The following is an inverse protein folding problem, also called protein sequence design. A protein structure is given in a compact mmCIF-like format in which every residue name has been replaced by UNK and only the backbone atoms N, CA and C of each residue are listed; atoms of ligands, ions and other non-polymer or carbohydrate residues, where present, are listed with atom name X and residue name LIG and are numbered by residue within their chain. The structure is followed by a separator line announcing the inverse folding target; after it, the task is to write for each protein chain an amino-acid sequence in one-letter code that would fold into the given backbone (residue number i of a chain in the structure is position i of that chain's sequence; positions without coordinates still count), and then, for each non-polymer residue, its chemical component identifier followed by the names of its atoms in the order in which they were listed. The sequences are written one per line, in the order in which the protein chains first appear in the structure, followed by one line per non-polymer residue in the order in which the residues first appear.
data_IF_766065271376
#
_entry.id   IF_766065271376
#
_cell.length_a   1.000
_cell.length_b   1.000
_cell.length_c   1.000
_cell.angle_alpha   90.00
_cell.angle_beta   90.00
_cell.angle_gamma   90.00
#
_symmetry.space_group_name_H-M   'P 1'
#
loop_
_entity.id
_entity.type
_entity.pdbx_description
1 polymer ?
#
# COMPACT_ATOMS: atom_id res chain seq x y z
N UNK A 1 -4.74 -2.42 28.23
CA UNK A 1 -4.11 -1.59 28.91
C UNK A 1 -2.44 -1.65 28.66
N UNK A 2 -1.42 -0.92 28.99
CA UNK A 2 -0.14 -1.33 28.48
C UNK A 2 0.37 -1.91 29.51
N UNK A 3 0.51 -3.30 29.66
CA UNK A 3 0.95 -4.50 30.10
C UNK A 3 1.62 -5.57 30.15
N UNK A 4 2.53 -6.42 30.59
CA UNK A 4 3.00 -7.63 29.68
C UNK A 4 2.00 -8.57 29.19
N UNK A 5 1.47 -8.49 27.86
CA UNK A 5 0.46 -8.96 27.36
C UNK A 5 0.95 -10.18 26.18
N UNK A 6 0.82 -11.53 26.48
CA UNK A 6 1.55 -12.28 24.87
C UNK A 6 0.67 -12.11 23.90
N UNK A 7 -0.38 -12.08 24.49
CA UNK A 7 -1.64 -11.72 23.60
C UNK A 7 -2.06 -10.85 22.47
N UNK A 8 -1.26 -9.60 22.83
CA UNK A 8 -0.92 -8.30 22.15
C UNK A 8 0.24 -8.49 20.72
N UNK A 9 1.12 -9.71 20.87
CA UNK A 9 1.96 -9.90 20.31
C UNK A 9 1.05 -10.42 18.75
N UNK A 10 1.66 -9.60 17.73
CA UNK A 10 1.04 -10.12 16.52
C UNK A 10 1.96 -10.40 15.52
N UNK A 11 1.64 -11.76 14.68
CA UNK A 11 2.77 -12.44 13.58
C UNK A 11 1.37 -12.14 12.55
N UNK A 12 1.93 -11.40 11.24
CA UNK A 12 1.30 -11.62 10.05
C UNK A 12 1.46 -12.80 9.57
N UNK A 13 0.72 -14.23 9.54
CA UNK A 13 0.38 -15.62 9.35
C UNK A 13 -0.09 -15.10 8.13
N UNK A 14 -1.36 -15.24 7.91
CA UNK A 14 -1.76 -14.91 6.34
C UNK A 14 -2.09 -13.81 6.16
N UNK A 15 -2.06 -13.02 5.14
CA UNK A 15 -2.57 -11.62 4.50
C UNK A 15 -2.83 -11.43 3.30
N UNK A 16 -3.59 -10.49 2.98
CA UNK A 16 -4.18 -9.95 1.53
C UNK A 16 -4.10 -8.70 1.11
N UNK A 17 -3.51 -8.20 -0.31
CA UNK A 17 -3.13 -6.80 -0.42
C UNK A 17 -4.26 -6.45 -0.89
N UNK A 18 -5.47 -5.57 -1.34
CA UNK A 18 -6.36 -4.74 -1.26
C UNK A 18 -6.27 -3.66 -2.12
N UNK A 19 -6.98 -3.28 -3.22
CA UNK A 19 -6.98 -2.33 -4.01
C UNK A 19 -8.63 -2.01 -4.21
N UNK A 20 -8.87 -0.46 -3.95
CA UNK A 20 -9.90 0.12 -4.57
C UNK A 20 -9.94 1.95 -4.97
N UNK A 21 -10.61 2.19 -5.60
CA UNK A 21 -10.34 3.47 -6.25
C UNK A 21 -10.20 4.17 -5.03
N UNK A 22 -9.98 5.54 -5.16
CA UNK A 22 -9.16 6.34 -4.70
C UNK A 22 -10.24 7.26 -3.17
N UNK A 23 -9.78 7.28 -2.41
CA UNK A 23 -10.51 7.60 -1.02
C UNK A 23 -11.67 6.56 -0.89
N UNK A 24 -12.11 5.30 -1.22
CA UNK A 24 -12.92 4.50 -1.06
C UNK A 24 -12.70 3.68 0.51
N UNK A 25 -14.04 4.02 1.03
CA UNK A 25 -13.84 3.53 2.43
C UNK A 25 -13.59 1.91 3.26
N UNK A 26 -12.96 2.01 3.89
CA UNK A 26 -12.65 1.12 4.87
C UNK A 26 -13.19 0.57 5.68
N UNK A 27 -14.16 -0.58 5.44
CA UNK A 27 -14.60 -1.54 6.51
C UNK A 27 -13.36 -1.36 7.95
N UNK A 28 -14.13 -1.76 9.16
CA UNK A 28 -13.58 -1.76 10.28
C UNK A 28 -12.73 -3.74 9.82
N UNK A 29 -11.80 -4.14 10.64
CA UNK A 29 -11.56 -5.23 10.66
C UNK A 29 -12.84 -6.06 11.06
N UNK A 30 -12.74 -7.39 10.93
CA UNK A 30 -13.84 -8.34 10.59
C UNK A 30 -15.22 -8.22 10.44
N UNK A 31 -15.55 -6.87 9.28
CA UNK A 31 -16.78 -6.90 8.76
C UNK A 31 -16.04 -7.03 7.13
N UNK A 32 -17.35 -7.39 6.13
CA UNK A 32 -17.21 -7.40 4.61
C UNK A 32 -16.81 -6.39 4.29
N UNK A 33 -16.17 -6.05 3.39
CA UNK A 33 -15.79 -5.02 2.52
C UNK A 33 -16.46 -4.55 1.36
N UNK A 34 -16.69 -3.84 1.31
CA UNK A 34 -17.44 -2.95 -0.34
C UNK A 34 -16.83 -4.00 -1.49
N UNK A 35 -17.66 -3.89 -2.73
CA UNK A 35 -17.27 -4.78 -3.66
C UNK A 35 -16.58 -3.58 -4.29
N UNK A 36 -16.20 -2.22 -4.33
CA UNK A 36 -15.12 -1.87 -4.49
C UNK A 36 -13.48 -2.41 -4.64
N UNK A 37 -13.64 -3.34 -3.53
CA UNK A 37 -12.09 -3.73 -3.04
C UNK A 37 -11.82 -5.08 -3.45
N UNK A 38 -11.04 -4.53 -4.59
CA UNK A 38 -10.11 -6.06 -5.11
C UNK A 38 -9.07 -6.14 -4.48
N UNK A 39 -8.71 -7.58 -4.59
CA UNK A 39 -7.55 -8.67 -4.12
C UNK A 39 -6.87 -8.84 -5.22
N UNK A 40 -5.73 -8.44 -4.99
CA UNK A 40 -4.50 -8.40 -6.07
C UNK A 40 -3.71 -10.02 -6.02
N UNK A 41 -3.84 -10.72 -4.89
CA UNK A 41 -3.70 -12.37 -4.67
C UNK A 41 -2.29 -12.20 -4.24
N UNK A 42 -1.83 -13.48 -4.77
CA UNK A 42 -0.51 -13.83 -3.99
C UNK A 42 0.73 -12.76 -4.35
N UNK A 43 1.20 -12.84 -2.77
CA UNK A 43 2.73 -12.04 -2.50
C UNK A 43 3.80 -12.94 -2.18
N UNK A 44 4.90 -12.32 -2.30
CA UNK A 44 5.85 -12.98 -2.01
C UNK A 44 5.71 -13.36 -0.14
N UNK A 45 6.70 -14.54 0.24
CA UNK A 45 7.36 -15.02 1.56
C UNK A 45 7.69 -13.46 2.51
N UNK A 46 8.42 -12.69 1.72
CA UNK A 46 8.88 -11.48 2.31
C UNK A 46 7.91 -10.20 2.84
N UNK A 47 6.78 -10.55 2.79
CA UNK A 47 5.85 -9.79 3.27
C UNK A 47 5.92 -8.85 2.66
N UNK A 48 5.07 -7.57 3.66
CA UNK A 48 4.51 -6.41 3.20
C UNK A 48 5.21 -5.44 4.33
N UNK A 49 6.31 -4.10 3.91
CA UNK A 49 7.13 -3.53 4.42
C UNK A 49 6.15 -2.00 4.15
N UNK A 50 6.00 -1.77 5.31
CA UNK A 50 5.71 -0.49 6.07
C UNK A 50 6.83 0.45 6.28
N UNK A 51 7.22 2.23 5.79
CA UNK A 51 8.08 2.75 6.31
C UNK A 51 7.46 4.19 6.69
N UNK A 52 7.41 4.81 7.75
CA UNK A 52 7.16 6.04 7.61
C UNK A 52 8.30 6.75 7.86
N UNK A 53 8.62 7.52 7.29
CA UNK A 53 10.14 8.66 7.55
C UNK A 53 9.46 9.96 7.47
N UNK A 54 9.74 10.89 9.12
CA UNK A 54 9.56 12.27 9.30
C UNK A 54 10.98 13.08 9.41
N UNK A 55 10.78 14.25 8.51
CA UNK A 55 11.69 14.67 8.52
C UNK A 55 11.76 15.76 9.06
N UNK A 56 12.55 16.09 10.22
CA UNK A 56 12.28 17.43 11.34
C UNK A 56 13.54 18.30 10.72
N UNK A 57 12.97 19.40 11.08
CA UNK A 57 14.61 20.86 10.01
C UNK A 57 14.74 21.82 11.59
N UNK A 58 15.92 21.41 12.01
CA UNK A 58 16.18 22.18 13.33
C UNK A 58 15.86 24.07 12.98
N UNK A 59 15.19 24.57 14.04
CA UNK A 59 15.27 25.80 13.89
C UNK A 59 16.59 26.49 14.43
N UNK A 60 17.68 27.08 14.61
CA UNK A 60 19.05 27.07 15.04
C UNK A 60 18.97 28.77 15.28
N UNK A 61 19.55 28.93 16.52
CA UNK A 61 19.17 30.77 16.82
C UNK A 61 20.28 31.27 17.23
N UNK A 62 20.99 32.09 17.35
CA UNK A 62 22.27 32.86 17.17
C UNK A 62 22.70 32.88 18.54
N UNK A 63 21.63 32.99 19.54
CA UNK A 63 22.02 33.13 21.12
C UNK A 63 22.52 31.52 21.55
N UNK A 64 22.37 30.25 20.85
CA UNK A 64 22.10 29.20 21.33
C UNK A 64 22.85 28.55 20.21
N UNK A 65 24.32 27.50 20.58
CA UNK A 65 25.06 26.95 19.68
C UNK A 65 24.24 25.10 19.53
N UNK A 66 22.79 25.23 20.36
CA UNK A 66 21.94 23.93 20.02
C UNK A 66 20.41 24.48 19.04
N UNK A 67 19.86 23.86 18.71
CA UNK A 67 18.88 24.17 17.58
C UNK A 67 17.40 24.23 19.10
N UNK A 68 17.13 25.38 18.72
CA UNK A 68 15.75 26.14 19.45
C UNK A 68 14.56 25.36 19.30
N UNK A 69 14.23 24.52 18.58
CA UNK A 69 12.77 24.06 17.71
C UNK A 69 12.82 23.20 17.01
N UNK A 70 12.25 22.25 16.47
CA UNK A 70 12.07 21.22 15.59
C UNK A 70 10.99 21.78 14.78
N UNK A 71 10.84 22.42 13.59
CA UNK A 71 9.71 22.00 12.68
C UNK A 71 10.00 20.90 11.70
N UNK A 72 9.03 20.18 12.11
CA UNK A 72 8.54 19.13 10.75
C UNK A 72 7.69 19.94 9.32
N UNK A 73 8.79 19.42 8.75
CA UNK A 73 8.79 19.55 7.46
C UNK A 73 8.66 18.97 6.11
N UNK A 74 8.48 17.34 6.55
CA UNK A 74 7.72 16.61 5.53
C UNK A 74 7.31 15.34 6.72
N UNK A 75 6.85 14.24 5.55
CA UNK A 75 6.19 13.22 5.88
C UNK A 75 6.03 11.89 4.83
N UNK A 76 6.49 11.27 4.93
CA UNK A 76 6.64 10.43 3.96
C UNK A 76 6.55 9.23 4.07
N UNK A 77 5.32 8.21 4.08
CA UNK A 77 4.92 7.25 4.00
C UNK A 77 4.57 5.90 3.27
N UNK A 78 5.56 5.18 2.76
CA UNK A 78 6.04 3.99 1.79
C UNK A 78 5.45 2.46 2.27
N UNK A 79 4.94 2.16 0.86
CA UNK A 79 4.42 0.68 1.79
C UNK A 79 5.05 -0.47 -0.10
N UNK A 80 5.61 -1.10 0.44
CA UNK A 80 6.61 -2.21 -0.61
C UNK A 80 6.28 -3.61 -0.46
N UNK A 81 5.78 -3.99 -1.17
CA UNK A 81 4.81 -5.66 -1.37
C UNK A 81 6.13 -6.02 -3.20
N UNK A 82 5.82 -7.65 -2.76
CA UNK A 82 6.26 -8.16 -4.66
C UNK A 82 4.60 -9.22 -4.53
N UNK A 83 4.28 -8.90 -6.15
CA UNK A 83 3.57 -9.78 -6.03
C UNK A 83 4.01 -10.54 -7.06
N UNK A 84 3.32 -11.99 -7.05
CA UNK A 84 3.52 -13.45 -7.40
C UNK A 84 2.64 -13.52 -8.57
N UNK A 85 1.34 -12.95 -8.45
CA UNK A 85 0.24 -13.14 -9.65
C UNK A 85 0.14 -12.45 -10.39
N UNK A 86 0.18 -13.23 -11.59
CA UNK A 86 -0.27 -12.07 -12.89
C UNK A 86 -1.97 -12.42 -13.31
N UNK A 87 -2.21 -11.21 -13.07
CA UNK A 87 -3.95 -11.20 -13.88
C UNK A 87 -4.06 -9.77 -14.24
N UNK A 88 -5.98 -9.76 -14.44
CA UNK A 88 -5.99 -8.51 -15.05
C UNK A 88 -6.12 -7.18 -14.20
N UNK A 89 -5.93 -7.55 -12.99
CA UNK A 89 -5.90 -6.40 -12.10
C UNK A 89 -4.57 -6.17 -11.63
N UNK A 90 -3.71 -7.19 -11.38
CA UNK A 90 -2.12 -6.85 -10.92
C UNK A 90 -1.46 -6.00 -12.10
N UNK A 91 -1.69 -6.63 -13.09
CA UNK A 91 -0.43 -5.72 -14.44
C UNK A 91 -0.57 -4.54 -14.18
N UNK A 92 -1.86 -4.11 -14.25
CA UNK A 92 -2.36 -2.39 -14.55
C UNK A 92 -1.82 -1.66 -13.33
N UNK A 93 -2.16 -2.38 -12.58
CA UNK A 93 -1.98 -1.87 -10.80
C UNK A 93 -0.11 -1.41 -10.69
N UNK A 94 0.35 -2.80 -11.37
CA UNK A 94 1.96 -2.88 -10.81
C UNK A 94 2.83 -1.81 -11.73
N UNK A 95 2.06 -1.62 -12.94
CA UNK A 95 2.39 -0.62 -14.02
C UNK A 95 2.08 0.77 -13.66
N UNK A 96 1.52 1.66 -12.67
CA UNK A 96 1.08 2.37 -12.19
C UNK A 96 -0.68 2.85 -13.25
N UNK A 97 -1.29 2.28 -14.00
CA UNK A 97 -2.45 2.50 -14.36
C UNK A 97 -3.44 2.58 -13.44
N UNK A 98 -3.16 2.12 -12.26
CA UNK A 98 -4.56 2.20 -11.20
C UNK A 98 -5.28 0.96 -11.13
N UNK A 99 -6.38 0.73 -10.88
CA UNK A 99 -7.45 -0.22 -10.20
C UNK A 99 -8.40 -0.81 -11.35
N UNK A 100 -7.88 -0.22 -12.62
CA UNK A 100 -8.87 -0.64 -13.52
C UNK A 100 -8.32 -1.86 -14.07
N UNK A 101 -9.36 -2.97 -14.32
CA UNK A 101 -8.78 -4.45 -14.79
C UNK A 101 -9.18 -4.48 -16.33
N UNK A 102 -7.70 -4.85 -17.10
CA UNK A 102 -8.09 -5.61 -18.35
C UNK A 102 -8.99 -6.19 -18.66
N UNK A 103 -9.37 -5.77 -19.86
CA UNK A 103 -10.51 -6.71 -20.99
C UNK A 103 -9.72 -7.54 -21.50
N UNK A 104 -9.83 -8.79 -21.32
CA UNK A 104 -9.43 -9.84 -22.47
C UNK A 104 -10.02 -9.51 -23.94
N UNK A 105 -9.51 -9.52 -24.90
CA UNK A 105 -9.86 -9.42 -26.47
C UNK A 105 -10.65 -10.73 -26.60
N UNK A 106 -11.46 -10.75 -28.00
CA UNK A 106 -12.49 -11.66 -28.27
C UNK A 106 -11.65 -13.06 -28.03
N UNK A 107 -10.34 -13.40 -28.39
CA UNK A 107 -9.66 -14.45 -28.36
C UNK A 107 -9.33 -14.86 -27.01
N UNK A 108 -9.56 -13.83 -25.62
CA UNK A 108 -9.09 -14.23 -24.12
C UNK A 108 -7.51 -13.48 -24.20
N UNK A 109 -6.67 -12.68 -25.17
CA UNK A 109 -5.71 -12.14 -24.62
C UNK A 109 -5.74 -11.30 -23.78
N UNK A 110 -4.87 -10.67 -22.72
CA UNK A 110 -4.46 -9.27 -22.08
C UNK A 110 -3.42 -9.20 -22.11
N UNK A 111 -3.89 -7.61 -23.03
CA UNK A 111 -3.09 -7.09 -23.55
C UNK A 111 -2.89 -5.63 -22.48
N UNK A 112 -1.54 -5.24 -22.23
CA UNK A 112 -1.38 -4.13 -21.95
C UNK A 112 -0.29 -3.43 -22.27
N UNK A 113 -0.78 -2.23 -22.99
CA UNK A 113 0.10 -1.09 -23.42
C UNK A 113 0.55 -0.49 -22.85
N UNK A 114 1.91 0.07 -22.61
CA UNK A 114 2.78 0.59 -21.94
C UNK A 114 2.36 2.25 -22.72
N UNK A 115 2.00 3.24 -22.05
CA UNK A 115 2.08 4.39 -22.79
C UNK A 115 3.58 5.12 -22.69
N UNK A 116 3.53 5.99 -23.27
CA UNK A 116 4.63 6.83 -23.49
C UNK A 116 4.56 7.92 -22.92
N UNK A 117 3.62 8.29 -22.39
CA UNK A 117 2.94 9.73 -21.64
C UNK A 117 2.07 8.99 -19.98
N UNK A 118 2.66 8.41 -19.53
CA UNK A 118 2.22 7.75 -18.04
C UNK A 118 1.30 9.47 -17.46
N UNK A 119 0.20 8.83 -17.17
CA UNK A 119 -0.45 9.58 -15.78
C UNK A 119 -0.43 8.94 -14.43
N UNK A 120 0.50 9.23 -13.46
CA UNK A 120 -0.02 8.34 -12.17
C UNK A 120 -1.42 8.03 -11.59
N UNK A 121 -1.62 6.99 -11.83
CA UNK A 121 -2.59 6.78 -10.86
C UNK A 121 -3.12 6.53 -9.96
N UNK A 122 -3.96 7.05 -9.06
CA UNK A 122 -4.48 7.33 -7.94
C UNK A 122 -5.38 6.20 -7.01
N UNK A 123 -5.20 5.48 -6.20
CA UNK A 123 -5.94 4.73 -5.51
C UNK A 123 -6.04 4.42 -3.94
N UNK A 124 -7.07 3.46 -3.45
CA UNK A 124 -6.92 3.48 -2.34
C UNK A 124 -6.27 1.96 -1.83
N UNK A 125 -5.45 2.11 -1.04
CA UNK A 125 -4.60 0.26 -0.76
C UNK A 125 -4.90 0.04 0.29
N UNK A 126 -5.62 -1.48 0.42
CA UNK A 126 -6.29 -1.58 2.11
C UNK A 126 -4.74 -3.33 1.99
N UNK A 127 -4.46 -3.52 3.49
CA UNK A 127 -3.45 -4.69 3.78
C UNK A 127 -4.43 -5.10 4.79
N UNK A 128 -4.89 -6.53 4.85
CA UNK A 128 -5.35 -7.58 6.06
C UNK A 128 -4.59 -8.30 6.29
N UNK A 129 -3.86 -8.22 7.23
CA UNK A 129 -3.34 -9.90 8.19
C UNK A 129 -4.46 -10.82 9.08
N UNK A 130 -4.14 -11.62 9.07
CA UNK A 130 -5.04 -12.58 10.27
C UNK A 130 -4.00 -13.52 11.53
N UNK A 131 -3.92 -13.24 12.69
CA UNK A 131 -3.39 -14.10 13.40
C UNK A 131 -4.68 -14.51 14.67
N UNK A 132 -4.40 -15.92 14.16
CA UNK A 132 -5.48 -16.49 14.82
C UNK A 132 -7.29 -16.07 14.30
N UNK A 133 -8.07 -15.83 16.02
CA UNK A 133 -8.61 -14.51 15.76
C UNK A 133 -8.94 -13.46 15.50
N UNK A 134 -7.64 -12.65 15.55
CA UNK A 134 -7.41 -11.05 15.27
C UNK A 134 -7.44 -11.27 14.12
N UNK A 135 -7.65 -9.54 13.82
CA UNK A 135 -8.13 -9.27 12.33
C UNK A 135 -7.90 -8.17 12.09
N UNK A 136 -6.02 -7.93 11.31
CA UNK A 136 -5.65 -6.10 11.67
C UNK A 136 -5.93 -6.05 9.98
N UNK A 137 -6.23 -4.12 9.91
CA UNK A 137 -6.15 -4.13 8.74
C UNK A 137 -5.49 -2.77 8.43
N UNK A 138 -4.69 -2.12 7.89
CA UNK A 138 -3.91 -1.42 7.39
C UNK A 138 -4.42 -0.82 6.10
N UNK A 139 -4.95 0.43 6.73
CA UNK A 139 -5.36 1.25 5.10
C UNK A 139 -4.58 2.51 4.74
N UNK A 140 -4.69 2.84 3.37
CA UNK A 140 -4.10 4.18 2.62
C UNK A 140 -5.24 4.46 1.50
N UNK A 141 -6.03 5.84 1.93
CA UNK A 141 -7.07 6.39 1.43
C UNK A 141 -6.33 6.79 -0.17
N UNK A 142 -5.49 7.08 0.08
CA UNK A 142 -4.73 7.86 -1.73
C UNK A 142 -3.12 7.68 -1.58
N UNK A 143 -2.40 6.33 -2.42
CA UNK A 143 -1.53 6.28 -2.80
C UNK A 143 -1.37 6.42 -4.39
N UNK A 144 0.01 6.32 -4.33
CA UNK A 144 0.57 6.18 -6.43
C UNK A 144 2.01 5.33 -5.70
N UNK A 145 1.58 4.74 -7.28
CA UNK A 145 2.96 3.89 -6.94
C UNK A 145 4.08 4.85 -7.86
N UNK A 146 4.72 4.99 -7.33
CA UNK A 146 6.05 5.67 -7.05
C UNK A 146 7.48 5.08 -7.61
N UNK A 147 7.69 3.69 -7.46
CA UNK A 147 8.86 3.16 -8.21
C UNK A 147 8.07 1.37 -8.70
N UNK A 148 8.83 0.85 -9.50
CA UNK A 148 8.74 -0.87 -9.81
C UNK A 148 10.37 -1.00 -9.62
N UNK A 149 10.19 -2.83 -9.00
CA UNK A 149 11.42 -2.91 -8.83
C UNK A 149 11.62 -3.79 -9.86
N UNK A 150 13.02 -4.44 -10.27
CA UNK A 150 13.32 -5.25 -11.63
C UNK A 150 12.29 -6.73 -11.56
N UNK A 151 11.75 -6.49 -13.23
CA UNK A 151 11.08 -8.08 -13.00
C UNK A 151 12.37 -9.09 -13.52
N UNK A 152 12.49 -10.10 -13.17
CA UNK A 152 13.17 -11.11 -13.36
C UNK A 152 12.72 -12.29 -14.31
N UNK A 153 12.33 -12.51 -15.44
CA UNK A 153 12.58 -14.09 -15.87
C UNK A 153 13.30 -14.95 -15.60
N UNK A 154 13.42 -16.02 -14.99
CA UNK A 154 14.35 -16.94 -14.65
C UNK A 154 13.45 -18.36 -14.93
N UNK A 155 14.12 -19.23 -15.18
CA UNK A 155 13.56 -20.67 -15.54
C UNK A 155 12.88 -21.56 -13.98
N UNK A 156 13.63 -21.19 -12.74
CA UNK A 156 13.43 -21.92 -11.69
C UNK A 156 12.71 -20.72 -10.33
N UNK A 157 12.37 -19.93 -11.03
CA UNK A 157 12.09 -19.12 -10.19
C UNK A 157 10.24 -18.07 -10.37
N UNK A 158 9.76 -18.31 -9.70
CA UNK A 158 8.64 -17.12 -10.14
C UNK A 158 8.74 -15.49 -10.45
N UNK A 159 7.97 -14.56 -11.51
CA UNK A 159 7.71 -13.84 -11.62
C UNK A 159 7.45 -12.72 -10.73
N UNK A 160 8.46 -12.09 -10.38
CA UNK A 160 7.90 -11.26 -9.01
C UNK A 160 7.87 -9.78 -9.60
N UNK A 161 6.26 -9.27 -9.61
CA UNK A 161 6.21 -7.42 -9.69
C UNK A 161 6.22 -6.72 -8.20
N UNK A 162 7.45 -6.27 -8.19
CA UNK A 162 7.63 -5.44 -6.89
C UNK A 162 7.35 -4.26 -7.03
N UNK A 163 6.58 -3.53 -6.04
CA UNK A 163 6.20 -2.12 -6.08
C UNK A 163 6.47 -1.58 -5.25
N UNK A 164 6.86 -0.05 -4.93
CA UNK A 164 6.93 0.91 -3.94
C UNK A 164 5.52 1.73 -4.24
N UNK A 165 4.88 1.82 -3.24
CA UNK A 165 3.49 3.07 -3.37
C UNK A 165 3.60 3.86 -2.03
N UNK A 166 3.69 5.18 -2.49
CA UNK A 166 3.75 6.25 -1.45
C UNK A 166 2.18 6.84 -1.18
N UNK A 167 1.75 7.00 0.36
CA UNK A 167 0.83 7.62 0.46
C UNK A 167 0.71 9.23 -0.27
N UNK A 168 -0.06 9.86 -0.10
CA UNK A 168 -0.50 11.02 0.06
C UNK A 168 -1.41 11.41 0.56
N UNK A 169 -1.63 13.22 0.61
CA UNK A 169 -2.46 13.63 1.57
C UNK A 169 -3.96 13.38 0.37
N UNK A 170 -4.90 13.13 1.68
CA UNK A 170 -6.49 13.05 0.72
C UNK A 170 -6.74 13.97 0.36
N UNK A 171 -7.70 13.89 -0.82
CA UNK A 171 -8.53 15.18 -1.56
C UNK A 171 -9.77 15.06 -1.12
N UNK A 172 -10.09 13.75 -0.16
CA UNK A 172 -11.84 13.54 0.35
C UNK A 172 -12.23 15.00 1.03
N UNK A 173 -13.78 15.14 1.00
CA UNK A 173 -14.43 15.84 2.28
C UNK A 173 -15.16 14.52 2.94
N UNK A 174 -15.15 14.30 3.86
CA UNK A 174 -13.98 15.04 5.03
C UNK A 174 -12.95 14.25 4.60
N UNK A 175 -11.64 15.37 5.17
CA UNK A 175 -10.44 14.85 4.88
C UNK A 175 -10.28 13.44 5.80
N UNK A 176 -9.80 12.32 4.88
CA UNK A 176 -8.97 11.29 5.26
C UNK A 176 -7.90 11.14 6.08
N UNK A 177 -7.83 10.22 6.67
CA UNK A 177 -5.74 10.41 7.51
C UNK A 177 -4.96 10.01 6.85
N UNK A 178 -3.64 10.20 6.37
CA UNK A 178 -2.48 9.59 5.60
C UNK A 178 -2.48 8.19 5.41
N UNK A 179 -3.13 7.43 6.79
CA UNK A 179 -3.26 5.96 6.85
C UNK A 179 -3.96 5.72 8.44
N UNK A 180 -4.57 4.77 7.98
CA UNK A 180 -5.16 3.99 9.57
C UNK A 180 -4.62 2.54 9.70
N UNK A 181 -4.15 2.39 11.04
CA UNK A 181 -4.00 1.21 10.66
C UNK A 181 -5.17 0.62 12.41
N UNK A 182 -5.95 -0.71 11.80
CA UNK A 182 -7.02 -1.49 12.52
C UNK A 182 -6.64 -2.21 12.96
N UNK A 183 -6.89 -2.39 14.26
CA UNK A 183 -6.74 -4.00 15.01
C UNK A 183 -8.05 -4.67 15.47
N UNK A 184 -8.47 -5.86 15.50
CA UNK A 184 -9.72 -6.33 16.41
C UNK A 184 -9.28 -7.80 17.08
#
# INVERSE_FOLDING_TARGET
MAGINATEIRVAGTGRVLVAPKNADMAAPGTTLGAEWKDLGYTTNDGIKFTKKDKLDPVDSWQSMAAVRFVQSDRDLTVKFQLIQINVDTLPFVMGSGNTPLTPDVDGVVRYDISATPVPAEFALGLEFTDGASVTRFYVPRGVVTDMDEVQFAKNAPVKLGVTINAIASDATPVKPLASWMTK
#
